data_IF_915330649753
#
_entry.id   IF_915330649753
#
_cell.length_a   1.000
_cell.length_b   1.000
_cell.length_c   1.000
_cell.angle_alpha   90.00
_cell.angle_beta   90.00
_cell.angle_gamma   90.00
#
_symmetry.space_group_name_H-M   'P 1'
#
loop_
_entity.id
_entity.type
_entity.pdbx_description
1 polymer ?
#
# COMPACT_ATOMS: atom_id res chain seq x y z
N UNK A 1 -11.56 -13.68 -7.92
CA UNK A 1 -12.60 -13.68 -6.46
C UNK A 1 -14.00 -13.33 -7.14
N UNK A 2 -14.46 -14.54 -6.98
CA UNK A 2 -16.19 -14.40 -7.02
C UNK A 2 -17.11 -14.05 -5.36
N UNK A 3 -16.70 -12.68 -5.16
CA UNK A 3 -17.86 -12.27 -4.09
C UNK A 3 -19.07 -12.65 -4.48
N UNK A 4 -19.18 -13.75 -3.67
CA UNK A 4 -20.65 -14.30 -4.45
C UNK A 4 -21.66 -13.73 -5.28
N UNK A 5 -21.13 -13.34 -6.51
CA UNK A 5 -21.60 -12.84 -7.49
C UNK A 5 -21.70 -11.34 -7.70
N UNK A 6 -20.98 -10.83 -7.28
CA UNK A 6 -21.63 -9.20 -6.82
C UNK A 6 -20.87 -8.40 -8.31
N UNK A 7 -19.88 -9.55 -8.61
CA UNK A 7 -19.08 -8.65 -9.79
C UNK A 7 -18.83 -9.94 -10.65
N UNK A 8 -18.71 -9.77 -12.23
CA UNK A 8 -18.48 -10.26 -13.17
C UNK A 8 -17.18 -9.51 -13.74
N UNK A 9 -16.12 -10.47 -14.34
CA UNK A 9 -14.85 -10.25 -14.79
C UNK A 9 -15.08 -10.57 -16.27
N UNK A 10 -14.78 -9.24 -16.75
CA UNK A 10 -15.64 -9.67 -18.73
C UNK A 10 -13.97 -9.67 -19.15
N UNK A 11 -13.10 -9.11 -18.76
CA UNK A 11 -11.80 -8.56 -19.61
C UNK A 11 -10.56 -8.55 -18.89
N UNK A 12 -9.83 -8.76 -19.65
CA UNK A 12 -8.33 -8.51 -18.75
C UNK A 12 -7.10 -7.87 -19.49
N UNK A 13 -6.22 -7.16 -19.57
CA UNK A 13 -5.46 -7.03 -20.30
C UNK A 13 -3.85 -6.72 -19.37
N UNK A 14 -2.67 -6.95 -19.79
CA UNK A 14 -1.29 -7.27 -19.55
C UNK A 14 -0.39 -7.63 -20.32
N UNK A 15 0.80 -7.05 -20.80
CA UNK A 15 1.79 -7.10 -21.59
C UNK A 15 1.67 -8.74 -21.74
N UNK A 16 1.92 -9.23 -20.08
CA UNK A 16 2.38 -10.67 -20.25
C UNK A 16 1.52 -11.51 -20.28
N UNK A 17 1.34 -12.41 -21.06
CA UNK A 17 -0.49 -13.11 -21.59
C UNK A 17 -0.21 -14.06 -20.55
N UNK A 18 0.55 -14.54 -20.02
CA UNK A 18 0.38 -15.69 -18.71
C UNK A 18 -0.41 -15.00 -17.34
N UNK A 19 -0.55 -13.85 -17.35
CA UNK A 19 -1.44 -13.14 -16.27
C UNK A 19 -2.78 -12.69 -17.10
N UNK A 20 -2.98 -12.15 -17.78
CA UNK A 20 -4.40 -12.44 -18.65
C UNK A 20 -4.88 -13.20 -18.28
N UNK A 21 -4.04 -14.72 -19.08
CA UNK A 21 -4.83 -16.12 -18.52
C UNK A 21 -4.87 -16.61 -17.46
N UNK A 22 -4.40 -16.16 -16.03
CA UNK A 22 -4.75 -16.23 -14.60
C UNK A 22 -5.79 -15.66 -14.40
N UNK A 23 -6.30 -14.25 -15.11
CA UNK A 23 -7.38 -13.72 -14.48
C UNK A 23 -8.80 -14.16 -15.37
N UNK A 24 -8.42 -15.04 -16.63
CA UNK A 24 -9.49 -15.27 -17.26
C UNK A 24 -9.33 -16.93 -16.76
N UNK A 25 -8.85 -17.85 -16.14
CA UNK A 25 -9.10 -18.79 -15.63
C UNK A 25 -9.96 -18.85 -14.21
N UNK A 26 -9.40 -17.45 -13.38
CA UNK A 26 -9.87 -17.15 -12.30
C UNK A 26 -11.86 -16.58 -12.56
N UNK A 27 -11.83 -15.88 -13.63
CA UNK A 27 -13.17 -15.48 -13.75
C UNK A 27 -14.39 -16.46 -13.85
N UNK A 28 -14.11 -17.56 -14.26
CA UNK A 28 -15.06 -18.34 -14.82
C UNK A 28 -15.99 -18.10 -16.07
N UNK A 29 -15.62 -17.26 -16.63
CA UNK A 29 -16.28 -16.48 -17.78
C UNK A 29 -16.12 -16.93 -19.06
N UNK A 30 -16.54 -17.43 -19.61
CA UNK A 30 -16.63 -18.29 -21.06
C UNK A 30 -16.28 -16.97 -21.93
N UNK A 31 -16.82 -15.74 -21.95
CA UNK A 31 -16.77 -14.62 -22.77
C UNK A 31 -15.97 -13.92 -22.56
N UNK A 32 -14.89 -14.41 -21.56
CA UNK A 32 -13.59 -13.36 -21.31
C UNK A 32 -12.67 -13.02 -22.38
N UNK A 33 -12.86 -11.33 -22.64
CA UNK A 33 -12.00 -11.20 -23.74
C UNK A 33 -10.49 -10.11 -22.86
N UNK A 34 -9.32 -10.99 -23.87
CA UNK A 34 -8.05 -10.88 -23.77
C UNK A 34 -7.54 -9.93 -24.52
N UNK A 35 -6.90 -8.76 -23.87
CA UNK A 35 -5.93 -7.79 -24.25
C UNK A 35 -4.15 -7.65 -23.90
N UNK A 36 -3.87 -7.41 -24.93
CA UNK A 36 -1.97 -6.98 -24.62
C UNK A 36 -1.86 -5.88 -24.03
N UNK A 37 -2.96 -5.24 -24.06
CA UNK A 37 -2.40 -3.89 -23.41
C UNK A 37 -3.70 -2.65 -22.84
N UNK A 38 -3.44 -1.89 -21.96
CA UNK A 38 -4.48 -1.21 -21.23
C UNK A 38 -4.89 -0.08 -22.62
N UNK A 39 -4.22 -0.15 -23.37
CA UNK A 39 -4.53 0.46 -24.64
C UNK A 39 -5.41 -0.16 -25.83
N UNK A 40 -5.34 -1.47 -26.31
CA UNK A 40 -5.95 -1.82 -27.05
C UNK A 40 -7.31 -2.62 -26.12
N UNK A 41 -7.45 -2.48 -24.85
CA UNK A 41 -8.73 -2.52 -24.09
C UNK A 41 -9.45 -1.27 -24.14
N UNK A 42 -9.08 -0.02 -23.94
CA UNK A 42 -9.33 1.22 -24.04
C UNK A 42 -9.85 1.39 -25.17
N UNK A 43 -9.32 1.16 -26.13
CA UNK A 43 -9.48 1.65 -27.96
C UNK A 43 -10.99 0.81 -28.28
N UNK A 44 -11.47 -0.24 -27.53
CA UNK A 44 -12.55 -0.59 -27.20
C UNK A 44 -14.05 0.24 -26.61
N UNK A 45 -15.33 -0.14 -27.36
CA UNK A 45 -16.36 0.21 -26.50
C UNK A 45 -16.32 0.09 -25.33
N UNK A 46 -17.66 1.21 -24.70
CA UNK A 46 -17.15 1.17 -22.66
C UNK A 46 -17.62 -0.67 -22.60
N UNK A 47 -17.11 -1.63 -22.43
CA UNK A 47 -17.83 -3.12 -21.91
C UNK A 47 -18.24 -3.28 -20.31
N UNK A 48 -17.64 -2.44 -19.34
CA UNK A 48 -18.39 -2.48 -17.93
C UNK A 48 -18.70 -1.84 -17.24
N UNK A 49 -19.13 -1.56 -16.31
CA UNK A 49 -19.42 -0.21 -15.26
C UNK A 49 -18.05 0.12 -14.60
N UNK A 50 -17.26 -0.51 -14.20
CA UNK A 50 -15.93 -0.57 -13.25
C UNK A 50 -15.02 -1.24 -14.42
N UNK A 51 -13.75 0.26 -14.18
CA UNK A 51 -12.62 -0.41 -14.77
C UNK A 51 -11.56 -0.82 -12.96
N UNK A 52 -10.59 -1.57 -13.10
CA UNK A 52 -9.80 -1.70 -12.34
C UNK A 52 -8.34 -1.66 -13.01
N UNK A 53 -7.53 -0.78 -12.50
CA UNK A 53 -6.49 0.03 -12.64
C UNK A 53 -5.02 -0.64 -11.74
N UNK A 54 -4.47 -1.71 -12.05
CA UNK A 54 -3.54 -2.33 -11.14
C UNK A 54 -2.33 -2.28 -11.54
N UNK A 55 -1.95 -1.44 -12.46
CA UNK A 55 -0.55 -1.08 -13.16
C UNK A 55 0.36 -1.06 -12.15
N UNK A 56 2.09 -0.43 -12.35
CA UNK A 56 2.75 0.39 -11.86
C UNK A 56 2.61 1.99 -11.94
N UNK A 57 3.42 2.08 -10.89
CA UNK A 57 2.49 4.02 -10.21
C UNK A 57 2.40 5.01 -11.90
N UNK A 58 3.86 4.79 -12.47
CA UNK A 58 3.18 5.79 -13.59
C UNK A 58 2.28 5.45 -14.62
N UNK A 59 2.14 4.36 -14.79
CA UNK A 59 0.67 3.92 -15.44
C UNK A 59 -0.38 3.99 -14.89
N UNK A 60 -1.00 4.67 -14.34
CA UNK A 60 -1.93 4.88 -13.59
C UNK A 60 -2.79 6.18 -14.32
N UNK A 61 -2.16 7.73 -13.96
CA UNK A 61 -2.77 8.63 -14.40
C UNK A 61 -3.63 8.40 -16.20
N UNK A 62 -3.08 8.28 -17.35
CA UNK A 62 -3.28 8.08 -18.79
C UNK A 62 -4.52 6.94 -18.79
N UNK A 63 -4.45 5.71 -18.18
CA UNK A 63 -5.61 4.79 -18.76
C UNK A 63 -6.64 5.31 -17.22
N UNK A 64 -6.56 5.70 -16.37
CA UNK A 64 -7.67 5.93 -15.45
C UNK A 64 -8.62 7.22 -16.49
N UNK A 65 -7.57 8.64 -16.60
CA UNK A 65 -8.06 9.75 -17.54
C UNK A 65 -9.29 8.89 -18.49
N UNK A 66 -8.63 8.11 -19.47
CA UNK A 66 -9.14 7.54 -20.80
C UNK A 66 -10.66 6.70 -20.41
N UNK A 67 -9.88 6.08 -19.06
CA UNK A 67 -11.35 4.79 -18.73
C UNK A 67 -12.98 6.17 -18.19
N UNK A 68 -11.99 6.79 -17.26
CA UNK A 68 -13.39 7.94 -17.00
C UNK A 68 -14.03 8.61 -18.20
N UNK A 69 -13.31 9.16 -19.29
CA UNK A 69 -14.10 9.81 -20.53
C UNK A 69 -14.65 8.55 -21.32
N UNK A 70 -14.32 7.55 -20.90
CA UNK A 70 -14.93 6.23 -22.06
C UNK A 70 -16.53 6.27 -20.85
N UNK A 71 -16.81 6.73 -19.25
CA UNK A 71 -17.56 6.38 -18.67
C UNK A 71 -17.75 5.52 -18.01
N UNK A 72 -16.60 4.69 -17.63
CA UNK A 72 -16.40 3.97 -16.10
C UNK A 72 -15.98 4.17 -14.89
N UNK A 73 -16.58 3.91 -13.99
CA UNK A 73 -16.02 3.92 -12.66
C UNK A 73 -14.36 3.30 -12.69
N UNK A 74 -13.90 3.62 -11.50
CA UNK A 74 -12.34 3.38 -11.23
C UNK A 74 -12.61 2.01 -10.11
N UNK A 75 -12.03 1.20 -9.65
CA UNK A 75 -10.58 0.80 -9.00
C UNK A 75 -9.33 0.80 -9.26
N UNK A 76 -9.13 1.92 -8.37
CA UNK A 76 -7.33 2.73 -8.86
C UNK A 76 -6.73 2.15 -7.81
N UNK A 77 -5.09 1.39 -7.86
CA UNK A 77 -4.65 1.06 -7.07
C UNK A 77 -3.83 2.66 -6.71
N UNK A 78 -3.27 2.36 -5.14
CA UNK A 78 -2.05 3.59 -4.64
C UNK A 78 -0.86 3.19 -5.32
N UNK A 79 -0.11 4.13 -5.40
CA UNK A 79 -0.84 5.91 -5.45
C UNK A 79 -1.54 6.17 -6.91
N UNK A 80 -2.53 7.12 -6.46
CA UNK A 80 -3.67 7.11 -7.27
C UNK A 80 -2.75 7.47 -8.85
N UNK A 81 -1.72 9.07 -8.78
CA UNK A 81 -0.77 9.14 -9.84
C UNK A 81 0.59 9.83 -8.97
N UNK A 82 1.37 10.01 -10.12
CA UNK A 82 2.57 10.08 -9.42
C UNK A 82 2.97 11.79 -8.98
N UNK A 83 2.36 12.75 -8.98
CA UNK A 83 2.23 13.93 -8.98
C UNK A 83 0.92 14.36 -8.20
N UNK A 84 1.09 15.73 -7.20
CA UNK A 84 -0.80 16.06 -7.01
C UNK A 84 -1.26 16.34 -8.15
N UNK A 85 -0.78 17.74 -8.86
CA UNK A 85 -1.63 17.84 -10.07
C UNK A 85 -2.49 16.46 -11.08
N UNK A 86 -1.73 15.48 -10.73
CA UNK A 86 -2.51 14.55 -11.91
C UNK A 86 -3.69 13.66 -11.25
N UNK A 87 -3.34 14.05 -9.82
CA UNK A 87 -4.29 13.26 -8.75
C UNK A 87 -5.42 14.41 -8.60
N UNK A 88 -5.33 15.68 -8.80
CA UNK A 88 -6.43 16.76 -8.72
C UNK A 88 -6.97 16.27 -10.10
N UNK A 89 -6.12 16.74 -11.17
CA UNK A 89 -7.23 16.40 -12.80
C UNK A 89 -7.84 14.78 -12.97
N UNK A 90 -7.71 13.75 -11.88
CA UNK A 90 -8.14 12.76 -12.03
C UNK A 90 -9.74 13.40 -11.45
N UNK A 91 -9.34 13.95 -10.27
CA UNK A 91 -10.78 14.31 -9.27
C UNK A 91 -11.35 14.98 -10.41
N UNK A 92 -11.20 16.03 -11.09
CA UNK A 92 -11.90 16.90 -11.85
C UNK A 92 -12.42 16.29 -12.80
N UNK A 93 -11.74 15.43 -13.24
CA UNK A 93 -12.59 14.66 -14.70
C UNK A 93 -13.46 13.28 -14.28
N UNK A 94 -13.48 12.68 -12.93
CA UNK A 94 -14.09 11.82 -12.31
C UNK A 94 -15.81 12.72 -12.23
N UNK A 95 -15.18 13.87 -11.55
CA UNK A 95 -16.94 15.17 -11.29
C UNK A 95 -17.10 14.92 -12.43
N UNK A 96 -16.43 15.53 -13.73
CA UNK A 96 -16.99 16.18 -14.44
C UNK A 96 -17.91 15.30 -16.04
N UNK A 97 -17.22 13.70 -15.45
CA UNK A 97 -18.48 12.31 -16.44
C UNK A 97 -18.99 11.74 -15.42
N UNK A 98 -19.23 12.20 -14.19
CA UNK A 98 -20.11 11.65 -12.94
C UNK A 98 -19.77 10.42 -12.78
N UNK A 99 -18.71 10.00 -12.44
CA UNK A 99 -17.86 8.98 -12.36
C UNK A 99 -16.99 8.74 -10.85
N UNK A 100 -17.08 7.35 -10.48
CA UNK A 100 -16.10 7.72 -8.81
C UNK A 100 -15.00 6.76 -9.54
N UNK A 101 -13.81 7.33 -8.44
CA UNK A 101 -12.52 6.99 -8.25
C UNK A 101 -12.87 6.30 -6.74
N UNK A 102 -12.72 4.94 -6.91
CA UNK A 102 -12.92 4.50 -5.39
C UNK A 102 -10.98 4.11 -5.31
N UNK A 103 -10.32 4.20 -4.39
CA UNK A 103 -8.62 4.08 -4.08
C UNK A 103 -8.71 3.04 -3.47
N UNK A 104 -7.70 2.13 -3.75
CA UNK A 104 -7.41 0.81 -2.82
C UNK A 104 -6.49 1.02 -1.77
N UNK A 105 -6.96 2.08 -0.82
CA UNK A 105 -7.00 2.31 0.50
C UNK A 105 -7.13 1.14 1.31
N UNK A 106 -6.93 0.09 0.83
CA UNK A 106 -7.43 -1.42 1.77
C UNK A 106 -7.70 -0.90 3.37
N UNK A 107 -6.45 -0.64 4.02
CA UNK A 107 -6.96 -0.93 5.17
C UNK A 107 -7.61 -0.10 5.84
N UNK A 108 -8.08 0.86 5.60
CA UNK A 108 -9.97 1.13 5.62
C UNK A 108 -11.08 0.34 6.17
N UNK A 109 -10.62 -0.87 5.44
CA UNK A 109 -11.83 -2.06 5.20
C UNK A 109 -11.07 -3.06 6.61
N UNK A 110 -10.30 -3.39 7.08
CA UNK A 110 -9.73 -4.31 8.12
C UNK A 110 -10.44 -3.80 9.07
N UNK A 111 -10.57 -5.45 9.94
CA UNK A 111 -11.94 -5.46 11.27
C UNK A 111 -10.58 -4.28 11.96
N UNK A 112 -9.62 -4.20 11.99
CA UNK A 112 -8.81 -3.75 13.09
C UNK A 112 -9.16 -1.35 12.93
N UNK A 113 -8.46 -1.67 11.66
CA UNK A 113 -8.88 0.32 11.73
C UNK A 113 -10.34 0.49 11.65
N UNK A 114 -11.26 -0.40 10.98
CA UNK A 114 -12.94 -0.29 11.18
C UNK A 114 -13.10 0.04 12.54
N UNK A 115 -12.80 -0.88 13.32
CA UNK A 115 -12.99 -1.19 15.13
C UNK A 115 -12.31 0.35 15.81
N UNK A 116 -10.63 0.50 15.38
CA UNK A 116 -10.21 1.74 15.56
C UNK A 116 -11.29 2.96 15.41
N UNK A 117 -11.95 3.50 14.47
CA UNK A 117 -13.34 4.28 13.83
C UNK A 117 -13.77 4.28 14.27
N UNK A 118 -14.71 3.12 14.59
CA UNK A 118 -16.08 2.99 15.78
C UNK A 118 -15.91 3.87 17.02
N UNK A 119 -14.62 3.03 17.30
CA UNK A 119 -14.10 3.79 18.78
C UNK A 119 -14.22 5.05 18.90
N UNK A 120 -13.32 6.05 18.19
CA UNK A 120 -13.14 7.02 18.05
C UNK A 120 -15.27 7.99 17.61
N UNK A 121 -15.68 7.34 16.46
CA UNK A 121 -16.73 8.17 15.96
C UNK A 121 -18.04 7.99 17.76
N UNK A 122 -18.00 6.94 18.29
CA UNK A 122 -18.49 6.91 19.45
C UNK A 122 -18.20 7.87 20.72
N UNK A 123 -17.00 8.74 20.83
CA UNK A 123 -17.11 9.57 20.95
C UNK A 123 -15.96 9.56 22.62
N UNK A 124 -15.70 7.99 22.71
CA UNK A 124 -15.45 7.29 23.79
C UNK A 124 -13.87 7.92 24.39
N UNK A 125 -13.41 8.50 23.15
CA UNK A 125 -11.46 8.88 23.20
C UNK A 125 -11.59 10.57 23.63
N UNK A 126 -12.90 10.83 23.40
CA UNK A 126 -12.82 12.69 23.40
C UNK A 126 -12.29 13.06 22.30
N UNK A 127 -12.03 14.55 22.38
CA UNK A 127 -11.29 15.07 21.52
C UNK A 127 -10.14 14.67 21.00
N UNK A 128 -9.15 14.21 19.67
CA UNK A 128 -8.30 13.49 19.24
C UNK A 128 -7.26 15.30 19.11
N UNK A 129 -6.10 14.72 20.38
CA UNK A 129 -4.77 15.14 20.16
C UNK A 129 -3.79 14.86 19.47
N UNK A 130 -3.47 13.39 19.85
CA UNK A 130 -2.37 13.07 18.97
C UNK A 130 -2.40 11.62 18.37
N UNK A 131 -1.65 11.63 17.35
CA UNK A 131 -1.57 9.78 16.67
C UNK A 131 -0.22 9.91 16.18
N UNK A 132 0.26 8.78 16.94
CA UNK A 132 1.70 8.06 16.48
C UNK A 132 1.13 6.95 15.69
N UNK A 133 2.03 6.90 14.82
CA UNK A 133 1.76 5.79 13.79
C UNK A 133 3.44 5.13 13.36
N UNK A 134 3.41 3.45 13.32
CA UNK A 134 4.45 3.29 12.87
C UNK A 134 4.54 2.15 11.57
N UNK A 135 5.56 1.93 10.97
CA UNK A 135 5.43 1.04 9.52
C UNK A 135 6.50 0.38 9.66
N UNK A 136 6.80 -0.58 9.90
CA UNK A 136 7.80 -1.73 10.02
C UNK A 136 7.51 -2.14 8.49
N UNK A 137 8.07 -1.87 7.24
CA UNK A 137 8.16 -2.71 6.33
C UNK A 137 8.45 -4.38 5.88
N UNK A 138 9.53 -4.71 7.04
CA UNK A 138 9.94 -5.32 6.89
C UNK A 138 11.11 -5.59 5.89
N UNK A 139 12.51 -6.00 6.59
CA UNK A 139 13.85 -5.90 5.83
C UNK A 139 13.85 -6.51 4.14
N UNK A 140 13.45 -7.90 4.23
CA UNK A 140 13.14 -9.08 3.15
C UNK A 140 12.52 -8.30 2.11
N UNK A 141 10.96 -7.90 2.56
CA UNK A 141 10.14 -6.91 1.68
C UNK A 141 10.78 -5.59 0.74
N UNK A 142 11.32 -4.80 1.80
CA UNK A 142 12.00 -3.46 1.45
C UNK A 142 13.23 -3.65 0.46
N UNK A 143 14.09 -4.94 0.54
CA UNK A 143 15.29 -5.13 0.02
C UNK A 143 14.64 -5.77 -1.81
N UNK A 144 13.29 -6.64 -1.74
CA UNK A 144 12.37 -7.10 -2.89
C UNK A 144 11.90 -6.12 -3.46
N UNK A 145 11.05 -4.91 -2.90
CA UNK A 145 10.68 -3.68 -3.84
C UNK A 145 11.25 -2.43 -3.74
N UNK A 146 11.50 -2.14 -2.61
CA UNK A 146 12.14 -0.92 -3.02
C UNK A 146 14.04 -1.04 -2.81
N UNK A 147 14.20 -1.86 -3.41
CA UNK A 147 16.05 -2.05 -3.75
C UNK A 147 16.58 -2.24 -4.67
N UNK A 148 15.79 -3.85 -4.88
CA UNK A 148 15.96 -4.52 -6.31
C UNK A 148 14.90 -4.28 -7.70
N UNK A 149 13.00 -3.81 -7.02
CA UNK A 149 12.53 -3.99 -7.29
C UNK A 149 11.88 -2.59 -8.37
N UNK A 150 11.03 -2.63 -8.27
CA UNK A 150 10.18 -1.34 -9.64
C UNK A 150 10.15 -0.07 -8.82
N UNK A 151 9.99 -0.25 -7.40
CA UNK A 151 9.92 0.94 -6.85
C UNK A 151 11.22 1.51 -6.08
N UNK A 152 12.64 0.95 -6.37
CA UNK A 152 13.56 1.18 -6.13
C UNK A 152 14.52 2.70 -6.53
N UNK A 153 13.38 3.21 -7.72
CA UNK A 153 14.12 4.77 -7.99
C UNK A 153 12.47 5.62 -8.00
N UNK A 154 12.93 6.71 -7.53
CA UNK A 154 11.86 7.74 -7.53
C UNK A 154 11.46 8.37 -8.11
N UNK A 155 11.78 8.24 -9.56
CA UNK A 155 12.17 9.18 -10.79
C UNK A 155 11.16 8.25 -11.94
N UNK A 156 11.08 6.79 -11.65
CA UNK A 156 10.32 5.41 -12.35
C UNK A 156 9.01 5.06 -11.94
N UNK A 157 8.83 5.59 -10.07
CA UNK A 157 7.91 5.08 -9.65
C UNK A 157 7.26 6.45 -8.53
N UNK A 158 7.46 6.01 -7.21
CA UNK A 158 7.39 7.40 -6.58
C UNK A 158 8.47 7.09 -5.49
N UNK A 159 8.55 7.78 -4.59
CA UNK A 159 8.79 8.47 -3.38
C UNK A 159 8.55 7.29 -2.31
N UNK A 160 9.31 6.46 -1.48
CA UNK A 160 8.97 5.53 -0.67
C UNK A 160 7.73 5.69 0.28
N UNK A 161 7.30 7.19 0.71
CA UNK A 161 6.51 8.00 1.72
C UNK A 161 5.42 7.73 0.75
N UNK A 162 5.42 7.69 -0.69
CA UNK A 162 3.49 8.00 -1.60
C UNK A 162 3.84 6.26 -2.01
N UNK A 163 4.55 5.43 -2.15
CA UNK A 163 4.58 4.05 -2.64
C UNK A 163 4.39 3.28 -1.47
N UNK A 164 4.63 3.28 -0.62
CA UNK A 164 4.33 2.20 0.96
C UNK A 164 3.45 2.90 1.35
N UNK A 165 3.87 4.29 2.05
CA UNK A 165 3.03 4.84 3.45
C UNK A 165 2.19 5.71 2.81
N UNK A 166 1.10 6.10 2.16
CA UNK A 166 0.34 5.94 1.17
C UNK A 166 -1.06 5.50 2.32
N UNK A 167 -0.47 4.41 2.64
CA UNK A 167 -1.74 3.97 3.07
C UNK A 167 -2.27 4.60 4.68
N UNK A 168 -0.75 4.61 5.15
CA UNK A 168 -0.38 5.01 6.59
C UNK A 168 -1.19 6.55 6.66
N UNK A 169 -0.90 7.17 5.53
CA UNK A 169 -1.26 8.77 5.68
C UNK A 169 -2.32 9.17 5.81
N UNK A 170 -3.02 7.92 4.90
CA UNK A 170 -4.25 7.90 4.84
C UNK A 170 -5.40 7.66 5.74
N UNK A 171 -4.82 6.40 6.70
CA UNK A 171 -5.06 6.14 7.66
C UNK A 171 -5.26 7.00 9.08
N UNK A 172 -4.22 7.94 9.25
CA UNK A 172 -4.08 9.31 9.89
C UNK A 172 -4.94 9.88 9.53
N UNK A 173 -4.95 10.62 8.41
CA UNK A 173 -5.91 11.68 7.74
C UNK A 173 -7.62 11.20 8.24
N UNK A 174 -7.85 9.85 7.92
CA UNK A 174 -9.16 9.49 8.03
C UNK A 174 -9.67 9.12 9.72
N UNK A 175 -8.48 9.24 10.25
CA UNK A 175 -8.67 8.98 12.12
C UNK A 175 -8.97 10.27 12.20
N UNK A 176 -8.05 11.21 12.22
CA UNK A 176 -7.84 12.58 12.45
C UNK A 176 -9.14 13.21 12.27
N UNK A 177 -9.44 12.96 11.39
CA UNK A 177 -11.07 13.95 11.01
C UNK A 177 -11.18 15.25 10.64
N UNK A 178 -9.61 16.14 10.66
CA UNK A 178 -8.96 17.41 10.43
C UNK A 178 -8.54 17.35 9.19
N UNK A 179 -8.61 18.49 8.19
CA UNK A 179 -7.28 19.28 7.37
C UNK A 179 -5.88 18.87 8.04
N UNK A 180 -4.91 18.42 7.62
CA UNK A 180 -3.95 18.56 7.30
C UNK A 180 -3.46 20.06 7.32
N UNK A 181 -2.85 20.47 8.40
CA UNK A 181 -1.91 22.12 7.98
C UNK A 181 -0.48 22.29 7.67
N UNK A 182 0.39 21.50 7.92
CA UNK A 182 1.72 21.59 7.59
C UNK A 182 1.87 20.19 7.86
N UNK A 183 3.48 19.77 7.40
CA UNK A 183 4.56 18.80 7.65
C UNK A 183 5.55 19.04 7.45
N UNK A 184 6.57 18.33 8.07
CA UNK A 184 8.25 18.42 8.48
C UNK A 184 8.80 16.70 8.53
N UNK A 185 9.79 16.69 7.21
CA UNK A 185 10.01 15.07 6.89
C UNK A 185 11.65 15.20 7.19
N UNK A 186 12.12 13.95 7.73
CA UNK A 186 13.39 13.38 7.78
C UNK A 186 13.60 12.09 7.47
N UNK A 187 14.44 11.50 6.67
CA UNK A 187 14.71 10.17 5.97
C UNK A 187 15.84 10.06 5.25
N UNK A 188 16.60 8.64 4.62
CA UNK A 188 17.73 9.02 3.93
C UNK A 188 17.74 7.35 3.70
N UNK A 189 18.82 6.73 2.97
CA UNK A 189 19.63 5.87 3.02
C UNK A 189 20.25 5.02 3.93
N UNK A 190 20.10 4.88 4.91
CA UNK A 190 21.27 4.59 5.80
C UNK A 190 21.80 3.30 5.74
N UNK A 191 21.60 2.03 5.04
CA UNK A 191 21.77 0.93 5.03
C UNK A 191 22.21 -0.01 3.37
N UNK A 192 21.51 0.32 2.75
CA UNK A 192 20.80 -0.03 1.39
C UNK A 192 22.05 0.76 -0.03
N UNK A 193 23.39 0.26 0.46
CA UNK A 193 24.92 1.40 0.15
C UNK A 193 25.89 0.70 0.20
N UNK A 194 26.60 0.71 -1.54
CA UNK A 194 28.04 0.12 -1.64
C UNK A 194 29.02 0.18 0.01
N UNK A 195 28.83 1.35 0.58
CA UNK A 195 29.56 1.54 1.52
C UNK A 195 29.21 0.26 2.96
N UNK A 196 28.63 0.13 3.01
CA UNK A 196 27.79 -0.87 3.79
C UNK A 196 27.73 -3.10 3.38
N UNK A 197 28.18 -2.89 1.77
CA UNK A 197 28.50 -3.95 1.64
C UNK A 197 29.13 -4.83 2.40
N UNK A 198 29.24 -6.15 3.16
CA UNK A 198 30.09 -7.00 3.66
C UNK A 198 31.32 -7.40 2.62
N UNK A 199 32.07 -7.61 3.57
CA UNK A 199 33.75 -7.87 2.41
C UNK A 199 33.69 -8.93 1.52
N UNK A 200 33.56 -9.14 0.21
CA UNK A 200 33.79 -10.10 -0.43
C UNK A 200 32.53 -10.46 -1.15
N UNK A 201 31.46 -9.52 -0.81
CA UNK A 201 30.19 -9.44 -1.56
C UNK A 201 30.13 -9.00 -3.03
N UNK A 202 29.29 -10.24 -3.54
CA UNK A 202 29.61 -10.72 -5.00
C UNK A 202 28.32 -9.21 -5.64
N UNK A 203 28.26 -9.25 -6.54
CA UNK A 203 27.48 -8.25 -7.16
C UNK A 203 26.27 -9.02 -7.68
N UNK A 204 25.89 -9.88 -7.35
CA UNK A 204 24.56 -10.85 -7.45
C UNK A 204 25.07 -12.01 -6.20
N UNK A 205 23.59 -12.33 -5.77
CA UNK A 205 23.90 -13.64 -5.02
C UNK A 205 24.22 -14.61 -5.70
N UNK A 206 23.83 -14.83 -7.06
CA UNK A 206 24.28 -16.19 -7.20
C UNK A 206 25.29 -16.81 -8.06
N UNK A 207 26.14 -15.32 -7.57
CA UNK A 207 27.84 -15.44 -7.84
C UNK A 207 28.74 -16.23 -6.83
N UNK A 208 28.26 -17.12 -6.03
CA UNK A 208 28.67 -17.54 -4.94
C UNK A 208 29.46 -16.72 -3.71
N UNK A 209 28.76 -15.68 -3.51
CA UNK A 209 28.62 -14.55 -1.99
C UNK A 209 29.01 -15.98 -1.08
N UNK A 210 30.06 -15.42 0.03
CA UNK A 210 30.48 -15.94 0.89
C UNK A 210 29.53 -15.65 1.58
N UNK A 211 28.30 -14.52 1.63
CA UNK A 211 27.21 -14.06 2.98
C UNK A 211 26.03 -14.97 2.62
N UNK A 212 26.03 -16.10 1.52
CA UNK A 212 24.53 -16.86 1.13
C UNK A 212 24.32 -16.99 2.60
N UNK A 213 24.89 -17.62 3.49
CA UNK A 213 23.30 -17.98 4.76
C UNK A 213 23.23 -17.64 5.56
N UNK A 214 24.10 -16.04 5.54
CA UNK A 214 23.73 -15.39 7.28
C UNK A 214 22.85 -13.75 6.67
N UNK A 215 23.06 -13.60 5.40
CA UNK A 215 22.05 -12.86 4.54
C UNK A 215 21.00 -12.44 4.46
N UNK A 216 20.36 -11.49 5.22
CA UNK A 216 18.71 -11.36 5.65
C UNK A 216 18.40 -10.92 4.30
N UNK A 217 19.00 -10.42 3.03
CA UNK A 217 18.64 -10.03 1.96
C UNK A 217 18.69 -10.97 0.72
N UNK A 218 19.69 -11.91 1.20
CA UNK A 218 20.33 -13.56 -0.13
C UNK A 218 18.58 -13.27 -0.82
N UNK A 219 19.12 -13.26 -2.26
CA UNK A 219 17.74 -13.23 -3.24
C UNK A 219 17.56 -14.84 -3.18
N UNK A 220 18.77 -15.81 -2.86
CA UNK A 220 18.46 -17.35 -3.52
C UNK A 220 17.25 -18.01 -1.89
N UNK A 221 16.91 -17.16 -1.25
CA UNK A 221 15.64 -17.29 -0.57
C UNK A 221 14.09 -17.20 -1.21
N UNK A 222 13.99 -17.11 -2.66
CA UNK A 222 12.88 -17.18 -2.97
C UNK A 222 12.65 -18.51 -4.32
N UNK A 223 13.77 -19.41 -3.74
CA UNK A 223 13.60 -20.86 -3.99
C UNK A 223 13.11 -21.48 -2.36
N UNK A 224 13.17 -20.83 -1.64
CA UNK A 224 12.98 -22.07 -0.41
C UNK A 224 11.81 -20.76 0.38
N UNK A 225 12.11 -19.86 1.44
CA UNK A 225 10.88 -19.76 2.64
C UNK A 225 10.37 -18.02 1.60
N UNK A 226 10.67 -18.03 0.83
CA UNK A 226 10.60 -16.22 0.23
C UNK A 226 9.53 -16.69 -1.02
N UNK A 227 9.22 -17.74 -1.56
CA UNK A 227 8.76 -18.18 -2.93
C UNK A 227 7.42 -17.44 -3.18
N UNK A 228 6.68 -17.11 -1.80
CA UNK A 228 5.12 -16.37 -2.24
C UNK A 228 5.87 -15.24 -2.86
N UNK A 229 6.86 -13.94 -2.41
CA UNK A 229 7.57 -13.00 -3.35
C UNK A 229 7.96 -13.21 -4.95
N UNK A 230 8.19 -14.60 -5.11
CA UNK A 230 8.90 -14.97 -6.38
C UNK A 230 7.10 -14.50 -7.15
N UNK A 231 6.37 -15.13 -6.54
CA UNK A 231 4.98 -15.74 -7.57
C UNK A 231 4.54 -13.77 -8.09
N UNK A 232 5.13 -12.81 -7.37
CA UNK A 232 4.45 -11.31 -7.87
C UNK A 232 5.43 -10.49 -9.13
N UNK A 233 6.64 -11.38 -9.22
CA UNK A 233 7.56 -10.84 -9.73
C UNK A 233 8.16 -11.79 -11.02
N UNK A 234 7.78 -12.87 -10.89
CA UNK A 234 8.11 -13.77 -11.75
C UNK A 234 7.53 -13.83 -13.54
N UNK A 235 8.00 -13.83 -14.51
CA UNK A 235 6.85 -13.61 -15.53
C UNK A 235 5.90 -14.82 -16.09
N UNK A 236 5.67 -15.93 -15.45
CA UNK A 236 4.41 -16.32 -15.00
C UNK A 236 4.04 -17.23 -13.94
N UNK A 237 2.52 -16.24 -13.19
CA UNK A 237 2.98 -16.65 -11.72
C UNK A 237 2.24 -18.15 -11.53
N UNK A 238 1.50 -18.90 -12.22
CA UNK A 238 1.11 -19.64 -12.48
C UNK A 238 1.47 -21.35 -12.01
N UNK A 239 2.50 -21.14 -12.76
CA UNK A 239 3.50 -22.25 -12.89
C UNK A 239 4.50 -22.54 -12.19
N UNK A 240 4.06 -24.18 -11.56
CA UNK A 240 5.33 -24.82 -10.33
C UNK A 240 6.75 -24.84 -11.43
N UNK A 241 7.64 -23.88 -10.15
CA UNK A 241 9.02 -23.56 -10.95
C UNK A 241 10.04 -24.71 -10.10
N UNK A 242 11.00 -25.29 -10.79
CA UNK A 242 12.17 -25.98 -10.38
C UNK A 242 13.24 -24.89 -10.10
N UNK A 243 14.11 -25.03 -9.06
CA UNK A 243 15.00 -24.37 -8.33
C UNK A 243 16.02 -23.87 -9.07
N UNK A 244 16.56 -24.65 -10.00
CA UNK A 244 17.59 -24.36 -10.96
C UNK A 244 16.60 -23.31 -11.90
N UNK A 245 15.78 -23.32 -12.77
CA UNK A 245 14.87 -22.16 -13.61
C UNK A 245 15.07 -21.15 -12.16
N UNK A 246 14.65 -21.04 -11.61
CA UNK A 246 14.68 -19.55 -10.50
C UNK A 246 15.75 -19.06 -10.27
N UNK A 247 17.38 -20.11 -9.64
CA UNK A 247 18.64 -19.57 -9.95
C UNK A 247 18.98 -18.88 -11.09
N UNK A 248 18.78 -19.43 -12.41
CA UNK A 248 19.16 -19.30 -14.07
C UNK A 248 18.44 -17.84 -14.09
N UNK A 249 17.27 -17.64 -14.13
CA UNK A 249 16.55 -15.93 -14.02
C UNK A 249 17.16 -15.16 -12.98
N UNK A 250 17.32 -15.02 -11.69
CA UNK A 250 18.07 -14.64 -10.83
C UNK A 250 19.57 -13.87 -11.56
N UNK A 251 20.13 -14.89 -12.38
CA UNK A 251 21.48 -14.51 -12.76
C UNK A 251 21.14 -13.48 -13.37
N UNK A 252 19.83 -12.91 -14.61
CA UNK A 252 20.10 -11.71 -15.31
C UNK A 252 18.83 -10.82 -15.01
N UNK A 253 17.91 -11.31 -13.82
CA UNK A 253 16.88 -10.41 -13.31
C UNK A 253 17.45 -9.72 -12.14
N UNK A 254 16.21 -8.09 -11.88
CA UNK A 254 17.17 -7.43 -10.91
C UNK A 254 16.94 -7.77 -9.93
N UNK A 255 16.74 -9.21 -9.73
CA UNK A 255 15.84 -9.45 -8.20
C UNK A 255 17.15 -10.54 -7.53
N UNK A 256 18.05 -10.23 -8.18
CA UNK A 256 19.18 -11.45 -7.88
C UNK A 256 20.17 -10.54 -7.54
N UNK A 257 20.37 -8.86 -7.68
CA UNK A 257 21.15 -7.99 -7.34
C UNK A 257 21.58 -8.01 -5.95
N UNK A 258 22.88 -7.73 -5.63
CA UNK A 258 22.98 -7.44 -4.29
C UNK A 258 22.53 -6.10 -3.81
N UNK A 259 22.02 -5.88 -2.74
CA UNK A 259 21.23 -5.18 -2.18
C UNK A 259 22.28 -3.92 -1.78
N UNK A 260 23.18 -3.62 -1.34
CA UNK A 260 23.93 -3.14 -1.24
C UNK A 260 25.10 -2.32 -2.71
N UNK A 261 24.56 -3.11 -3.93
CA UNK A 261 25.38 -2.82 -4.95
C UNK A 261 24.07 -2.66 -6.25
N UNK A 262 22.61 -2.32 -5.28
CA UNK A 262 21.66 -1.42 -6.32
C UNK A 262 22.05 0.35 -6.49
N UNK A 263 21.30 0.76 -7.67
CA UNK A 263 21.19 1.95 -7.64
C UNK A 263 19.82 2.60 -7.32
N UNK A 264 19.17 1.99 -6.20
CA UNK A 264 18.63 2.54 -5.52
C UNK A 264 18.72 4.17 -5.30
N UNK A 265 17.06 4.76 -5.10
CA UNK A 265 17.32 6.14 -4.28
C UNK A 265 16.36 6.39 -3.04
N UNK A 266 15.17 5.77 -3.19
CA UNK A 266 14.29 5.43 -2.06
C UNK A 266 14.81 4.98 -0.74
N UNK A 267 14.13 5.77 0.75
CA UNK A 267 15.04 5.64 1.34
C UNK A 267 14.66 4.67 2.43
N UNK A 268 15.47 4.27 3.18
CA UNK A 268 15.28 2.72 4.34
C UNK A 268 14.85 3.11 5.40
N UNK A 269 14.77 4.36 6.15
CA UNK A 269 13.92 5.09 6.86
C UNK A 269 13.21 6.59 6.71
N UNK A 270 12.01 6.92 7.29
CA UNK A 270 11.79 8.13 7.20
C UNK A 270 10.95 8.34 8.57
N UNK A 271 11.15 9.78 9.07
CA UNK A 271 10.08 10.16 9.68
C UNK A 271 9.10 11.40 9.65
N UNK A 272 7.72 11.57 9.50
CA UNK A 272 6.99 12.55 9.18
C UNK A 272 6.39 13.00 11.13
N UNK A 273 6.39 14.86 10.92
CA UNK A 273 5.62 14.93 11.86
C UNK A 273 4.26 15.59 11.09
N UNK A 274 3.28 15.75 11.23
CA UNK A 274 2.22 16.23 10.93
C UNK A 274 1.35 17.36 12.12
N UNK A 275 0.83 18.60 11.22
CA UNK A 275 -0.13 19.40 11.97
C UNK A 275 -1.14 19.54 11.35
N UNK A 276 -2.36 19.39 12.18
CA UNK A 276 -3.77 19.47 11.74
C UNK A 276 -4.73 21.29 12.51
N UNK A 277 -5.58 21.48 11.95
CA UNK A 277 -6.38 22.67 11.87
C UNK A 277 -7.16 22.37 12.93
N UNK A 278 -7.39 21.24 13.59
CA UNK A 278 -7.57 21.31 14.96
C UNK A 278 -6.86 21.49 16.17
N UNK A 279 -5.53 21.64 15.54
CA UNK A 279 -4.24 21.97 16.97
C UNK A 279 -3.99 20.36 17.08
N UNK A 280 -4.29 19.22 16.59
CA UNK A 280 -4.13 18.06 17.02
C UNK A 280 -2.35 17.99 15.95
N UNK A 281 -2.13 17.00 16.14
CA UNK A 281 -0.67 16.48 15.38
C UNK A 281 -0.81 15.12 15.49
N UNK A 282 0.22 14.37 14.38
CA UNK A 282 0.45 13.16 14.65
C UNK A 282 1.93 12.95 13.79
N UNK A 283 2.46 11.40 14.21
CA UNK A 283 3.68 11.06 13.42
C UNK A 283 3.57 9.98 12.84
N UNK A 284 4.53 9.69 11.99
CA UNK A 284 4.41 8.66 11.13
C UNK A 284 5.80 8.10 10.96
N UNK A 285 6.19 6.86 11.85
CA UNK A 285 7.72 6.54 11.44
C UNK A 285 7.83 5.39 10.60
N UNK A 286 8.56 5.35 9.86
CA UNK A 286 8.43 4.53 8.37
C UNK A 286 10.08 3.73 8.67
N UNK A 287 9.97 2.22 8.87
CA UNK A 287 11.82 2.30 8.58
C UNK A 287 11.39 0.93 8.25
N UNK A 288 12.68 0.30 7.02
CA UNK A 288 12.71 -1.11 6.65
C UNK A 288 13.33 -2.13 7.52
N UNK A 289 13.46 -1.82 8.41
CA UNK A 289 14.32 -2.77 9.51
C UNK A 289 12.77 -3.58 10.86
N UNK A 290 12.36 -3.16 10.64
CA UNK A 290 10.79 -3.46 11.52
C UNK A 290 9.59 -3.98 10.57
N UNK A 291 9.18 -4.56 11.30
CA UNK A 291 7.54 -5.43 10.59
C UNK A 291 6.47 -5.70 11.33
N UNK A 292 5.59 -4.98 10.60
CA UNK A 292 4.21 -4.61 11.09
C UNK A 292 3.88 -2.98 11.63
N UNK A 293 2.75 -3.08 11.87
CA UNK A 293 1.98 -1.95 12.19
C UNK A 293 2.04 -1.74 13.51
N UNK A 294 2.24 -0.56 14.16
CA UNK A 294 1.87 -0.05 15.39
C UNK A 294 0.79 1.01 15.55
N UNK A 295 -0.63 1.44 15.92
CA UNK A 295 -1.24 2.79 16.22
C UNK A 295 -1.36 3.12 17.78
N UNK A 296 -0.98 4.15 18.30
CA UNK A 296 -1.09 4.85 19.59
C UNK A 296 -2.24 6.52 19.43
N UNK A 297 -3.18 6.56 19.93
CA UNK A 297 -4.31 7.65 19.58
C UNK A 297 -4.41 8.19 21.38
N UNK A 298 -4.02 9.81 21.49
CA UNK A 298 -4.30 10.06 22.77
C UNK A 298 -5.72 11.53 22.33
N UNK A 299 -6.94 10.95 22.99
CA UNK A 299 -7.82 11.77 23.08
C UNK A 299 -7.75 12.46 24.79
N UNK A 300 -8.72 13.19 24.81
CA UNK A 300 -8.97 14.27 25.92
C UNK A 300 -9.40 13.05 27.10
N UNK A 301 -10.38 11.87 26.81
CA UNK A 301 -10.98 11.06 27.38
C UNK A 301 -10.27 9.33 27.82
N UNK A 302 -9.70 9.33 26.95
CA UNK A 302 -8.99 7.80 26.87
C UNK A 302 -7.54 7.92 25.60
N UNK A 303 -7.33 7.03 26.32
CA UNK A 303 -5.89 6.46 24.93
C UNK A 303 -6.43 5.15 24.40
N UNK A 304 -5.78 5.23 23.35
CA UNK A 304 -6.21 3.63 22.29
C UNK A 304 -4.96 3.59 22.07
N UNK A 305 -4.25 1.91 21.97
CA UNK A 305 -3.07 1.36 21.54
C UNK A 305 -3.62 0.06 20.44
N UNK A 306 -3.18 0.04 19.61
CA UNK A 306 -3.16 -1.16 19.01
C UNK A 306 -2.06 -1.14 18.02
N UNK A 307 -2.71 -2.91 16.88
CA UNK A 307 -1.47 -3.12 15.98
C UNK A 307 -0.44 -4.78 16.78
N UNK A 308 0.43 -4.60 15.87
CA UNK A 308 1.02 -6.21 15.84
C UNK A 308 1.74 -5.89 17.23
N UNK A 309 2.80 -4.81 17.70
CA UNK A 309 3.68 -4.82 19.00
C UNK A 309 2.80 -5.10 20.14
N UNK A 310 1.47 -4.56 19.94
CA UNK A 310 0.39 -4.34 20.82
C UNK A 310 -0.29 -5.83 21.14
N UNK A 311 -0.43 -6.71 20.27
CA UNK A 311 -1.06 -7.77 20.00
C UNK A 311 -0.07 -8.25 20.94
N UNK A 312 1.72 -8.65 20.22
CA UNK A 312 2.57 -9.27 20.92
C UNK A 312 2.71 -9.56 22.45
N UNK A 313 2.84 -7.85 23.08
CA UNK A 313 2.67 -7.04 24.60
C UNK A 313 1.56 -7.84 25.11
N UNK A 314 0.58 -7.71 24.66
CA UNK A 314 -0.60 -7.74 25.73
C UNK A 314 -1.94 -9.36 25.27
N UNK A 315 -0.95 -9.91 24.07
CA UNK A 315 -2.24 -10.91 23.64
C UNK A 315 -3.88 -10.51 23.48
N UNK A 316 -3.82 -8.93 22.94
CA UNK A 316 -4.98 -8.53 22.53
C UNK A 316 -4.87 -7.49 20.99
N UNK A 317 -5.87 -7.44 20.22
CA UNK A 317 -5.53 -6.43 19.07
C UNK A 317 -5.67 -4.95 19.12
N UNK A 318 -6.58 -4.27 20.55
CA UNK A 318 -6.62 -3.03 20.56
C UNK A 318 -6.74 -3.24 22.33
N UNK A 319 -6.09 -2.14 22.82
CA UNK A 319 -6.09 -1.94 24.42
C UNK A 319 -6.57 -0.01 24.69
N UNK A 320 -7.09 -0.31 25.14
CA UNK A 320 -8.23 0.99 25.67
C UNK A 320 -8.08 1.72 27.24
N UNK A 321 -7.38 2.63 27.31
CA UNK A 321 -6.87 3.16 29.01
C UNK A 321 -8.02 4.29 29.33
N UNK A 322 -9.22 4.25 30.21
CA UNK A 322 -9.73 5.64 30.34
C UNK A 322 -9.16 6.16 31.40
N UNK A 323 -9.42 7.89 30.99
CA UNK A 323 -7.95 8.62 31.97
C UNK A 323 -8.88 9.21 33.25
N UNK A 324 -10.04 9.04 33.32
CA UNK A 324 -10.73 8.88 34.72
C UNK A 324 -10.90 7.93 35.61
N UNK A 325 -11.26 6.47 34.90
CA UNK A 325 -11.55 5.46 35.81
C UNK A 325 -9.92 4.82 36.60
N UNK A 326 -8.64 5.11 35.26
CA UNK A 326 -7.58 4.28 35.03
C UNK A 326 -7.38 2.89 34.58
N UNK A 327 -9.10 2.81 33.86
CA UNK A 327 -9.00 1.19 33.59
C UNK A 327 -8.47 1.06 31.98
N UNK A 328 -8.36 -0.35 31.94
CA UNK A 328 -7.51 -1.10 30.92
C UNK A 328 -8.89 -2.27 30.24
N UNK A 329 -9.50 -1.24 29.04
CA UNK A 329 -10.11 -2.28 28.22
C UNK A 329 -9.27 -3.24 27.10
N UNK A 330 -9.48 -4.40 26.98
CA UNK A 330 -8.94 -5.52 25.86
C UNK A 330 -9.61 -5.82 24.97
N UNK A 331 -9.72 -5.15 23.58
CA UNK A 331 -10.47 -5.79 22.59
C UNK A 331 -9.97 -6.39 21.63
N UNK A 332 -10.16 -8.12 21.84
CA UNK A 332 -9.89 -8.92 20.90
C UNK A 332 -10.37 -9.09 19.37
N UNK A 333 -9.94 -9.03 18.11
CA UNK A 333 -10.59 -8.77 17.01
C UNK A 333 -11.25 -10.42 16.39
N UNK A 334 -12.48 -11.03 16.19
CA UNK A 334 -12.05 -12.30 15.48
C UNK A 334 -10.95 -12.52 14.55
N UNK A 335 -10.38 -13.81 14.53
CA UNK A 335 -9.56 -14.45 13.54
C UNK A 335 -10.53 -15.15 12.34
N UNK A 336 -9.72 -14.68 11.35
CA UNK A 336 -10.30 -14.97 10.31
C UNK A 336 -10.68 -16.75 9.73
N UNK A 337 -11.88 -16.51 9.10
CA UNK A 337 -12.09 -18.34 8.87
C UNK A 337 -11.10 -18.99 8.09
N UNK A 338 -11.24 -20.32 8.57
CA UNK A 338 -10.37 -21.48 7.34
C UNK A 338 -10.18 -21.01 6.51
N UNK A 339 -9.56 -20.69 5.20
CA UNK A 339 -9.31 -20.47 3.44
C UNK A 339 -9.84 -19.02 3.21
N UNK A 340 -10.22 -18.54 4.38
CA UNK A 340 -10.68 -16.36 4.12
C UNK A 340 -8.94 -16.42 3.73
N UNK A 341 -9.08 -15.14 2.50
CA UNK A 341 -7.91 -14.11 1.56
C UNK A 341 -7.68 -13.30 3.13
N UNK A 342 -6.79 -13.58 3.51
CA UNK A 342 -6.30 -12.25 4.42
C UNK A 342 -5.36 -11.30 3.69
N UNK A 343 -5.61 -11.00 2.82
CA UNK A 343 -4.68 -10.05 2.03
C UNK A 343 -4.64 -8.68 2.58
N UNK A 344 -3.67 -8.33 3.07
CA UNK A 344 -3.80 -6.70 4.16
C UNK A 344 -4.38 -6.68 4.98
N UNK A 345 -4.53 -8.17 6.03
CA UNK A 345 -5.33 -8.48 7.07
C UNK A 345 -6.89 -8.23 6.61
N UNK A 346 -7.48 -8.74 5.70
CA UNK A 346 -8.89 -8.85 5.15
C UNK A 346 -9.31 -7.54 4.38
N UNK A 347 -8.49 -6.67 4.21
CA UNK A 347 -8.75 -5.39 3.60
C UNK A 347 -8.88 -5.89 2.25
N UNK A 348 -8.65 -6.16 1.38
CA UNK A 348 -8.48 -6.41 -0.01
C UNK A 348 -9.91 -6.92 0.05
N UNK A 349 -10.40 -7.76 0.97
CA UNK A 349 -11.62 -8.31 0.58
C UNK A 349 -13.10 -7.48 1.11
N UNK A 350 -12.61 -6.73 2.17
CA UNK A 350 -13.42 -5.58 2.73
C UNK A 350 -13.54 -4.56 1.59
N UNK A 351 -12.19 -4.23 1.21
CA UNK A 351 -12.86 -3.29 0.29
C UNK A 351 -13.87 -3.64 -1.08
N UNK A 352 -13.50 -4.77 -1.71
CA UNK A 352 -14.64 -5.39 -3.10
C UNK A 352 -15.46 -5.31 -2.08
N UNK A 353 -15.83 -5.80 -1.34
CA UNK A 353 -17.12 -6.09 -0.17
C UNK A 353 -17.84 -4.66 -0.37
N UNK A 354 -17.66 -3.60 0.07
CA UNK A 354 -17.93 -2.24 0.10
C UNK A 354 -18.27 -1.43 -1.28
N UNK A 355 -17.60 -2.07 -2.45
CA UNK A 355 -17.29 -1.35 -3.89
C UNK A 355 -18.17 -0.96 -4.29
N UNK A 356 -19.93 -2.11 -4.65
CA UNK A 356 -20.89 -1.83 -4.97
C UNK A 356 -21.57 -0.67 -4.27
N UNK A 357 -21.50 -0.78 -3.17
CA UNK A 357 -22.42 0.00 -1.82
C UNK A 357 -21.67 1.93 -2.59
N UNK A 358 -20.35 1.31 -2.56
CA UNK A 358 -19.49 2.99 -2.82
C UNK A 358 -20.40 3.59 -4.20
N UNK A 359 -19.76 2.42 -4.94
CA UNK A 359 -20.69 3.17 -6.39
C UNK A 359 -21.78 3.28 -6.43
N UNK A 360 -22.63 2.80 -5.49
CA UNK A 360 -23.97 3.36 -6.13
C UNK A 360 -24.39 4.47 -4.53
N UNK A 361 -23.35 5.14 -3.86
CA UNK A 361 -23.44 5.65 -2.86
C UNK A 361 -24.43 5.70 -1.70
N UNK A 362 -24.33 3.70 -1.05
CA UNK A 362 -25.06 3.35 0.21
C UNK A 362 -24.01 3.58 0.56
N UNK A 363 -22.61 3.18 0.78
CA UNK A 363 -21.18 3.00 1.73
C UNK A 363 -21.10 3.75 2.61
N UNK A 364 -20.88 3.13 4.08
CA UNK A 364 -20.61 4.29 5.13
C UNK A 364 -19.36 5.16 4.69
N UNK A 365 -18.69 5.51 6.07
CA UNK A 365 -17.52 6.11 6.34
C UNK A 365 -16.06 5.64 5.65
N UNK A 366 -16.14 4.70 5.55
CA UNK A 366 -14.69 4.26 5.18
C UNK A 366 -14.75 4.03 3.77
N UNK A 367 -15.53 4.85 3.44
CA UNK A 367 -15.74 4.89 1.17
C UNK A 367 -14.22 5.66 1.09
N UNK A 368 -13.41 5.29 0.79
CA UNK A 368 -11.73 5.65 -0.14
C UNK A 368 -12.53 6.00 -1.63
N UNK A 369 -13.22 7.17 -1.74
CA UNK A 369 -13.48 7.90 -2.94
C UNK A 369 -11.97 8.79 -2.73
N UNK A 370 -11.65 9.28 -4.56
CA UNK A 370 -10.71 10.21 -4.30
C UNK A 370 -10.55 11.69 -3.77
N UNK A 371 -12.29 12.02 -3.10
CA UNK A 371 -12.47 13.32 -3.43
C UNK A 371 -12.05 13.01 -1.65
N UNK A 372 -12.28 12.40 -0.88
CA UNK A 372 -11.97 12.00 0.57
C UNK A 372 -10.19 11.38 0.69
N UNK A 373 -9.72 10.75 -0.05
CA UNK A 373 -8.04 10.42 -0.01
C UNK A 373 -7.47 11.04 -0.59
N UNK A 374 -7.74 12.30 -1.43
CA UNK A 374 -6.71 12.95 -1.87
C UNK A 374 -5.53 13.57 -1.00
N UNK A 375 -6.11 14.24 0.27
CA UNK A 375 -5.00 14.66 1.01
C UNK A 375 -3.74 13.66 1.85
N UNK A 376 -3.87 12.24 1.34
CA UNK A 376 -3.26 11.46 2.35
C UNK A 376 -1.95 11.59 1.20
N UNK A 377 -2.23 11.75 -0.05
CA UNK A 377 -1.22 12.14 -0.99
C UNK A 377 -0.59 13.53 -0.79
N UNK A 378 -1.48 14.49 -1.05
CA UNK A 378 -0.81 15.38 -0.59
C UNK A 378 0.00 15.76 0.42
N UNK A 379 -0.39 15.05 1.96
CA UNK A 379 0.61 14.69 2.92
C UNK A 379 1.83 13.81 2.60
N UNK A 380 1.58 13.34 1.81
CA UNK A 380 3.34 12.14 1.53
C UNK A 380 3.82 13.42 0.34
N UNK A 381 3.26 13.56 -0.72
CA UNK A 381 4.08 14.31 -1.81
C UNK A 381 4.79 15.78 -0.99
N UNK A 382 4.01 16.44 0.60
CA UNK A 382 4.42 17.73 1.33
C UNK A 382 6.01 16.17 1.99
N UNK A 383 5.79 15.70 2.31
CA UNK A 383 6.83 15.30 3.66
C UNK A 383 7.67 14.67 2.52
N UNK A 384 7.50 14.15 1.42
CA UNK A 384 8.64 14.51 0.59
C UNK A 384 9.85 15.60 0.36
N UNK A 385 8.52 16.64 0.05
CA UNK A 385 9.11 18.18 -0.46
C UNK A 385 10.22 18.45 0.55
N UNK A 386 9.21 18.60 1.97
CA UNK A 386 10.22 18.40 2.79
C UNK A 386 11.33 17.75 3.35
N UNK A 387 11.32 16.50 3.50
CA UNK A 387 13.02 15.69 3.52
C UNK A 387 13.95 15.79 2.47
N UNK A 388 13.41 16.56 1.29
CA UNK A 388 14.54 17.03 0.06
C UNK A 388 15.32 18.05 0.48
N UNK A 389 14.39 19.02 1.16
CA UNK A 389 14.76 20.60 1.89
C UNK A 389 14.85 20.70 3.07
N UNK A 390 15.74 19.09 3.64
CA UNK A 390 16.53 19.10 5.02
C UNK A 390 15.68 19.09 6.49
N UNK A 391 14.21 18.90 5.83
CA UNK A 391 13.27 18.69 7.45
C UNK A 391 12.55 20.49 7.73
N UNK A 392 12.35 20.98 6.68
CA UNK A 392 11.71 22.32 6.91
C UNK A 392 10.41 21.79 7.25
N UNK A 393 9.52 22.83 7.59
CA UNK A 393 8.12 22.69 7.38
C UNK A 393 7.29 22.93 6.18
N UNK A 394 6.57 22.76 5.64
CA UNK A 394 5.80 22.57 4.62
C UNK A 394 4.01 22.78 4.76
N UNK A 395 3.61 23.77 4.27
CA UNK A 395 2.48 23.97 4.72
C UNK A 395 1.49 23.41 3.62
N UNK A 396 0.16 23.13 3.77
CA UNK A 396 -0.77 22.15 2.84
C UNK A 396 -1.21 22.90 2.29
#
# INVERSE_FOLDING_TARGET
MDLDGQFEIIAGADPIPARVDAVRETSNNPNFQSFSSAQDLLDQPKMADIMFIGTQDNYHFEPAKKALELGYHLLLEKPAAQSIDEIKELAEIAKKYDRKIVLCFVLRYTDFYSKVKEVIDSGRLGEIISIRAHEGVEPFHHAHSFVRGHWGKSAESTPMIIAKCSHDTDIISWLMGSPCKSVSSVGSISHFSEQHAPEGATDRCTDGCPHTDTCTYNALRYTTDRESWLRMIYPDPIKKRETQEVVDWLKVSPWGRCVYKCDNDVVDHQQVLMEFESGASATLSMTAFDSGRTLEIYGTKASLRGGDAIKQQFETDIVIRDHYAGELEKITLPEPEEGEYTGHGGGDHGLISALSGIIHGTAGSASSLIETSIESHIIGFSAEESRLQGGIQVSI
#
